data_IF_959595532988
#
_entry.id   IF_959595532988
#
_cell.length_a   1.000
_cell.length_b   1.000
_cell.length_c   1.000
_cell.angle_alpha   90.00
_cell.angle_beta   90.00
_cell.angle_gamma   90.00
#
_symmetry.space_group_name_H-M   'P 1'
#
loop_
_entity.id
_entity.type
_entity.pdbx_description
1 polymer ?
#
# COMPACT_ATOMS: atom_id res chain seq x y z
N UNK A 1 0.07 35.64 -7.99
CA UNK A 1 -1.87 35.79 -7.26
C UNK A 1 -2.80 34.62 -8.60
N UNK A 2 -2.43 33.97 -9.74
CA UNK A 2 -2.67 33.48 -10.52
C UNK A 2 -2.97 31.79 -10.48
N UNK A 3 -2.05 31.52 -9.87
CA UNK A 3 -1.75 29.91 -9.96
C UNK A 3 -2.71 29.37 -8.91
N UNK A 4 -2.93 29.91 -7.58
CA UNK A 4 -3.68 29.13 -6.66
C UNK A 4 -4.85 28.91 -7.08
N UNK A 5 -5.39 30.64 -7.47
CA UNK A 5 -6.86 30.66 -8.08
C UNK A 5 -7.25 29.25 -8.84
N UNK A 6 -6.34 29.19 -9.94
CA UNK A 6 -6.63 28.38 -11.00
C UNK A 6 -6.60 26.94 -10.40
N UNK A 7 -5.57 26.81 -9.27
CA UNK A 7 -5.63 25.09 -8.54
C UNK A 7 -7.19 24.75 -8.13
N UNK A 8 -7.10 25.79 -7.43
CA UNK A 8 -8.53 25.74 -6.45
C UNK A 8 -10.00 25.84 -7.52
N UNK A 9 -9.67 26.43 -8.35
CA UNK A 9 -10.95 26.36 -9.67
C UNK A 9 -10.81 24.78 -9.81
N UNK A 10 -9.47 24.71 -10.57
CA UNK A 10 -9.38 22.86 -10.78
C UNK A 10 -10.27 22.03 -10.00
N UNK A 11 -9.82 22.27 -8.86
CA UNK A 11 -9.66 21.08 -8.00
C UNK A 11 -11.01 20.97 -7.79
N UNK A 12 -11.66 22.45 -7.39
CA UNK A 12 -12.98 22.00 -7.59
C UNK A 12 -14.10 21.67 -8.41
N UNK A 13 -13.82 21.77 -9.91
CA UNK A 13 -14.44 21.14 -11.12
C UNK A 13 -14.08 19.51 -10.59
N UNK A 14 -13.15 19.42 -10.80
CA UNK A 14 -12.94 17.84 -10.95
C UNK A 14 -13.40 17.75 -10.01
N UNK A 15 -13.23 17.78 -8.70
CA UNK A 15 -14.39 17.00 -7.62
C UNK A 15 -16.46 17.20 -8.01
N UNK A 16 -16.46 18.54 -8.55
CA UNK A 16 -17.86 18.19 -8.94
C UNK A 16 -18.21 17.51 -9.80
N UNK A 17 -17.10 17.81 -11.11
CA UNK A 17 -17.64 16.54 -12.06
C UNK A 17 -17.76 15.38 -11.95
N UNK A 18 -16.72 14.40 -10.99
CA UNK A 18 -16.41 13.17 -10.20
C UNK A 18 -17.71 12.90 -9.87
N UNK A 19 -18.17 13.77 -8.97
CA UNK A 19 -19.46 13.75 -7.99
C UNK A 19 -20.50 13.61 -8.53
N UNK A 20 -20.80 14.40 -9.35
CA UNK A 20 -21.87 14.49 -10.56
C UNK A 20 -22.04 13.21 -11.22
N UNK A 21 -20.74 12.34 -11.79
CA UNK A 21 -20.99 11.15 -12.26
C UNK A 21 -21.44 10.13 -10.99
N UNK A 22 -20.97 9.74 -9.80
CA UNK A 22 -21.02 9.39 -8.77
C UNK A 22 -22.81 9.38 -8.57
N UNK A 23 -23.31 10.46 -8.32
CA UNK A 23 -24.94 10.71 -8.42
C UNK A 23 -25.42 10.13 -9.55
N UNK A 24 -24.91 10.14 -10.77
CA UNK A 24 -25.63 9.43 -12.42
C UNK A 24 -25.45 8.03 -12.17
N UNK A 25 -24.54 7.11 -11.68
CA UNK A 25 -24.52 6.44 -11.29
C UNK A 25 -25.28 5.55 -10.59
N UNK A 26 -25.46 5.77 -9.08
CA UNK A 26 -26.90 5.86 -8.21
C UNK A 26 -28.31 6.17 -8.77
N UNK A 27 -28.48 7.07 -9.38
CA UNK A 27 -29.54 7.36 -10.12
C UNK A 27 -30.44 6.72 -11.49
N UNK A 28 -28.93 5.79 -11.95
CA UNK A 28 -28.92 5.21 -13.51
C UNK A 28 -28.97 3.96 -13.22
N UNK A 29 -28.71 3.00 -12.31
CA UNK A 29 -28.09 2.22 -11.95
C UNK A 29 -27.44 0.72 -12.92
N UNK A 30 -28.61 0.60 -14.05
CA UNK A 30 -28.36 -0.19 -15.12
C UNK A 30 -28.02 0.31 -16.26
N UNK A 31 -28.16 1.28 -16.91
CA UNK A 31 -27.54 1.88 -17.70
C UNK A 31 -25.88 2.29 -17.71
N UNK A 32 -26.08 3.32 -16.20
CA UNK A 32 -24.45 3.81 -16.25
C UNK A 32 -23.22 3.49 -16.89
N UNK A 33 -22.86 2.09 -16.13
CA UNK A 33 -21.94 1.42 -16.47
C UNK A 33 -21.73 1.33 -18.01
N UNK A 34 -22.77 0.65 -18.51
CA UNK A 34 -22.79 1.29 -20.18
C UNK A 34 -21.88 2.68 -20.66
N UNK A 35 -22.76 3.70 -20.30
CA UNK A 35 -22.59 5.00 -20.52
C UNK A 35 -20.59 5.34 -19.91
N UNK A 36 -20.53 4.80 -19.06
CA UNK A 36 -18.65 4.92 -18.25
C UNK A 36 -17.88 4.23 -19.72
N UNK A 37 -18.11 3.43 -20.14
CA UNK A 37 -17.25 2.57 -21.18
C UNK A 37 -17.69 3.55 -22.49
N UNK A 38 -18.79 3.87 -22.56
CA UNK A 38 -18.76 5.04 -23.92
C UNK A 38 -18.33 6.29 -23.49
N UNK A 39 -17.99 6.43 -22.33
CA UNK A 39 -17.26 7.98 -21.86
C UNK A 39 -15.80 7.54 -22.32
N UNK A 40 -15.33 6.60 -21.35
CA UNK A 40 -14.13 6.01 -21.76
C UNK A 40 -13.61 5.91 -23.53
N UNK A 41 -14.72 5.29 -24.40
CA UNK A 41 -14.29 5.65 -25.53
C UNK A 41 -13.89 7.11 -26.26
N UNK A 42 -15.35 8.17 -25.42
CA UNK A 42 -15.01 9.10 -26.74
C UNK A 42 -13.71 10.28 -25.84
N UNK A 43 -13.41 9.72 -24.52
CA UNK A 43 -11.83 10.01 -24.05
C UNK A 43 -10.66 9.74 -25.00
N UNK A 44 -10.92 8.46 -25.24
CA UNK A 44 -9.86 7.94 -26.06
C UNK A 44 -9.85 8.38 -27.56
N UNK A 45 -10.79 8.82 -28.31
CA UNK A 45 -11.25 9.27 -29.12
C UNK A 45 -10.18 10.97 -28.95
N UNK A 46 -11.02 11.95 -28.10
CA UNK A 46 -10.09 13.34 -27.83
C UNK A 46 -8.53 13.11 -27.51
N UNK A 47 -8.36 12.03 -26.94
CA UNK A 47 -7.32 11.97 -26.74
C UNK A 47 -5.84 11.87 -28.43
N UNK A 48 -6.24 11.01 -28.98
CA UNK A 48 -6.28 10.71 -30.27
C UNK A 48 -6.15 11.58 -31.00
N UNK A 49 -6.93 12.70 -30.53
CA UNK A 49 -7.07 13.85 -31.77
C UNK A 49 -6.00 14.98 -31.29
N UNK A 50 -5.71 14.90 -29.97
CA UNK A 50 -5.01 15.69 -29.40
C UNK A 50 -4.02 15.80 -29.81
N UNK A 51 -3.17 14.22 -29.92
CA UNK A 51 -2.20 13.48 -30.25
C UNK A 51 -1.63 13.84 -31.63
N UNK A 52 -2.39 14.09 -32.18
CA UNK A 52 -2.74 14.44 -34.31
C UNK A 52 -2.54 15.33 -34.21
N UNK A 53 -3.24 16.38 -33.40
CA UNK A 53 -3.16 18.00 -33.37
C UNK A 53 -1.62 18.27 -33.29
N UNK A 54 -1.17 18.20 -31.98
CA UNK A 54 -0.04 18.48 -31.73
C UNK A 54 1.11 17.79 -32.49
N UNK A 55 0.97 16.61 -33.31
CA UNK A 55 1.85 16.55 -34.54
C UNK A 55 1.48 17.41 -35.75
N UNK A 56 0.72 18.09 -35.90
CA UNK A 56 0.97 19.35 -36.94
C UNK A 56 1.40 20.30 -36.35
N UNK A 57 1.51 21.03 -34.93
CA UNK A 57 1.69 21.88 -34.52
C UNK A 57 3.53 21.98 -33.71
N UNK A 58 3.63 21.15 -33.77
CA UNK A 58 4.72 21.16 -32.14
C UNK A 58 5.74 20.06 -32.12
N UNK A 59 5.70 18.95 -32.58
CA UNK A 59 6.29 17.70 -33.03
C UNK A 59 7.85 17.83 -33.71
N UNK A 60 8.91 17.36 -33.63
CA UNK A 60 10.05 16.95 -34.45
C UNK A 60 10.91 15.80 -34.07
N UNK A 61 11.19 14.84 -35.17
CA UNK A 61 11.89 13.60 -34.98
C UNK A 61 10.79 12.61 -34.25
N UNK A 62 11.89 11.62 -33.60
CA UNK A 62 11.00 10.57 -32.94
C UNK A 62 9.43 11.05 -31.69
N UNK A 63 9.55 12.20 -31.29
CA UNK A 63 8.27 12.72 -31.00
C UNK A 63 7.61 12.51 -31.46
N UNK A 64 7.70 13.05 -32.55
CA UNK A 64 6.40 12.65 -33.75
C UNK A 64 5.93 11.31 -33.66
N UNK A 65 6.52 10.42 -33.93
CA UNK A 65 6.71 9.01 -34.66
C UNK A 65 5.95 8.37 -33.17
N UNK A 66 6.63 8.98 -32.07
CA UNK A 66 5.55 8.34 -30.67
C UNK A 66 4.46 8.93 -30.43
N UNK A 67 3.87 10.26 -30.65
CA UNK A 67 2.61 10.88 -30.65
C UNK A 67 1.57 10.08 -31.58
N UNK A 68 2.01 9.62 -32.50
CA UNK A 68 1.16 8.71 -33.88
C UNK A 68 1.05 7.55 -33.43
N UNK A 69 2.00 7.05 -33.23
CA UNK A 69 2.06 5.71 -32.87
C UNK A 69 0.56 5.32 -31.43
N UNK A 70 0.94 6.56 -30.38
CA UNK A 70 0.18 6.74 -29.20
C UNK A 70 -1.38 6.90 -29.86
N UNK A 71 -1.75 7.90 -30.80
CA UNK A 71 -2.88 8.02 -31.59
C UNK A 71 -3.01 6.66 -32.19
N UNK A 72 -3.01 5.86 -32.88
CA UNK A 72 -3.24 4.76 -33.49
C UNK A 72 -3.22 3.65 -32.96
N UNK A 73 -2.89 4.03 -31.51
CA UNK A 73 -3.32 2.50 -30.44
C UNK A 73 -4.40 3.17 -29.69
N UNK A 74 -4.55 4.63 -29.38
CA UNK A 74 -5.65 5.02 -29.01
C UNK A 74 -7.08 4.92 -29.90
N UNK A 75 -6.92 4.80 -31.16
CA UNK A 75 -8.24 4.62 -32.12
C UNK A 75 -8.43 3.49 -31.75
N UNK A 76 -7.50 2.29 -32.07
CA UNK A 76 -7.51 0.77 -32.28
C UNK A 76 -7.99 0.06 -31.15
N UNK A 77 -8.23 0.86 -29.48
CA UNK A 77 -8.17 0.46 -28.55
C UNK A 77 -9.85 0.81 -28.77
N UNK A 78 -10.21 1.98 -28.98
CA UNK A 78 -11.75 2.65 -29.72
C UNK A 78 -12.60 1.77 -30.06
N UNK A 79 -11.81 1.64 -31.18
CA UNK A 79 -12.69 0.16 -32.18
C UNK A 79 -12.63 -0.97 -31.18
N UNK A 80 -11.56 -1.77 -30.45
CA UNK A 80 -12.38 -2.48 -30.10
C UNK A 80 -13.18 -2.42 -29.34
N UNK A 81 -13.21 -1.50 -28.12
CA UNK A 81 -14.46 -0.96 -27.24
C UNK A 81 -15.48 -1.10 -27.84
N UNK A 82 -15.63 -0.19 -29.15
CA UNK A 82 -17.18 -0.26 -29.43
C UNK A 82 -17.30 -1.43 -29.65
N UNK A 83 -16.50 -2.47 -30.06
CA UNK A 83 -17.22 -3.69 -30.56
C UNK A 83 -17.81 -4.32 -29.78
N UNK A 84 -16.73 -4.37 -28.78
CA UNK A 84 -16.99 -5.14 -27.57
C UNK A 84 -17.60 -4.39 -26.53
N UNK A 85 -18.38 -2.69 -26.02
CA UNK A 85 -18.73 -2.19 -25.33
C UNK A 85 -19.50 -3.05 -24.44
N UNK A 86 -20.61 -3.60 -24.89
CA UNK A 86 -21.55 -4.82 -23.86
C UNK A 86 -20.86 -6.08 -23.42
N UNK A 87 -20.21 -6.34 -23.85
CA UNK A 87 -19.34 -7.49 -22.85
C UNK A 87 -18.17 -6.76 -21.99
N UNK A 88 -17.61 -5.71 -22.18
CA UNK A 88 -16.83 -5.40 -21.32
C UNK A 88 -17.34 -4.53 -20.03
N UNK A 89 -18.86 -3.98 -20.37
CA UNK A 89 -19.74 -3.18 -19.71
C UNK A 89 -20.49 -4.27 -18.55
N UNK A 90 -21.05 -5.29 -19.38
CA UNK A 90 -21.00 -6.85 -18.16
C UNK A 90 -20.16 -7.58 -17.28
N UNK A 91 -18.91 -7.33 -18.21
CA UNK A 91 -17.64 -7.98 -17.30
C UNK A 91 -17.38 -7.22 -16.14
N UNK A 92 -17.58 -5.60 -15.65
CA UNK A 92 -17.31 -5.54 -14.78
C UNK A 92 -18.15 -5.74 -13.38
N UNK A 93 -19.39 -5.58 -13.59
CA UNK A 93 -20.29 -6.03 -12.01
C UNK A 93 -19.77 -7.38 -11.83
N UNK A 94 -19.39 -8.49 -12.67
CA UNK A 94 -18.85 -9.45 -12.67
C UNK A 94 -17.57 -10.00 -11.89
N UNK A 95 -16.46 -8.68 -12.23
CA UNK A 95 -15.53 -8.64 -11.14
C UNK A 95 -15.80 -8.11 -9.94
N UNK A 96 -16.58 -7.21 -9.86
CA UNK A 96 -17.26 -6.62 -8.66
C UNK A 96 -17.79 -7.78 -7.48
N UNK A 97 -18.24 -8.67 -8.34
CA UNK A 97 -19.13 -9.98 -7.81
C UNK A 97 -18.00 -10.84 -6.97
N UNK A 98 -17.10 -11.06 -8.01
CA UNK A 98 -15.95 -12.30 -7.40
C UNK A 98 -15.08 -11.01 -6.12
N UNK A 99 -15.31 -9.97 -6.32
CA UNK A 99 -14.28 -9.55 -5.53
C UNK A 99 -15.01 -9.47 -4.24
N UNK A 100 -16.63 -9.10 -3.97
CA UNK A 100 -17.35 -9.26 -2.82
C UNK A 100 -17.35 -10.90 -2.17
N UNK A 101 -16.99 -12.40 -3.62
CA UNK A 101 -16.95 -13.02 -3.13
C UNK A 101 -15.47 -13.25 -1.89
N UNK A 102 -14.61 -12.97 -2.98
CA UNK A 102 -13.20 -13.41 -2.43
C UNK A 102 -13.37 -12.47 -0.99
N UNK A 103 -13.01 -11.43 -0.48
CA UNK A 103 -13.57 -10.55 0.73
C UNK A 103 -14.34 -11.26 1.74
N UNK A 104 -15.31 -12.01 1.39
CA UNK A 104 -16.28 -12.85 2.48
C UNK A 104 -15.45 -13.72 2.48
N UNK A 105 -14.99 -14.40 1.80
CA UNK A 105 -14.31 -15.56 1.87
C UNK A 105 -13.22 -15.16 3.08
N UNK A 106 -12.40 -14.08 2.93
CA UNK A 106 -11.26 -13.24 3.88
C UNK A 106 -12.01 -13.46 4.93
N UNK A 107 -13.01 -12.35 4.82
CA UNK A 107 -13.57 -12.17 6.21
C UNK A 107 -13.96 -14.25 7.04
N UNK A 108 -14.36 -14.67 6.51
CA UNK A 108 -14.74 -16.13 7.28
C UNK A 108 -13.78 -16.87 7.64
N UNK A 109 -12.64 -16.86 7.05
CA UNK A 109 -11.32 -17.05 7.14
C UNK A 109 -11.03 -15.98 8.48
N UNK A 110 -10.51 -15.14 8.66
CA UNK A 110 -10.41 -14.52 9.62
C UNK A 110 -11.59 -14.59 10.61
N UNK A 111 -12.56 -14.60 11.13
CA UNK A 111 -13.66 -15.00 11.95
C UNK A 111 -12.86 -16.59 12.45
N UNK A 112 -12.62 -17.54 11.38
CA UNK A 112 -12.00 -18.38 12.08
C UNK A 112 -10.54 -18.66 13.03
N UNK A 113 -9.98 -17.34 12.66
CA UNK A 113 -8.44 -17.25 13.15
C UNK A 113 -8.64 -16.22 14.02
N UNK A 114 -9.21 -15.32 14.13
CA UNK A 114 -9.97 -14.77 15.47
C UNK A 114 -10.13 -15.56 16.88
N UNK A 115 -11.32 -16.10 16.21
CA UNK A 115 -11.51 -17.80 16.71
C UNK A 115 -11.02 -18.14 18.02
N UNK A 116 -10.11 -18.97 17.31
CA UNK A 116 -8.96 -20.35 17.49
C UNK A 116 -7.89 -19.18 18.27
N UNK A 117 -7.55 -17.70 17.84
CA UNK A 117 -6.47 -17.15 18.56
C UNK A 117 -6.76 -16.55 19.80
N UNK A 118 -8.02 -16.30 20.01
CA UNK A 118 -8.85 -16.03 21.11
C UNK A 118 -8.67 -14.51 21.02
N UNK A 119 -9.33 -13.98 20.26
CA UNK A 119 -9.73 -12.31 19.59
C UNK A 119 -10.77 -12.02 19.80
N UNK A 120 -11.51 -11.24 20.43
CA UNK A 120 -12.93 -10.86 20.88
C UNK A 120 -13.40 -10.84 19.31
N UNK A 121 -14.73 -10.75 19.58
CA UNK A 121 -15.70 -10.03 18.18
C UNK A 121 -15.69 -10.87 17.12
N UNK A 122 -15.20 -12.59 17.10
CA UNK A 122 -14.96 -13.01 15.87
C UNK A 122 -16.32 -13.49 15.47
N UNK A 123 -17.28 -13.08 15.72
CA UNK A 123 -19.00 -13.66 15.97
C UNK A 123 -19.51 -12.72 14.72
N UNK A 124 -19.11 -11.30 14.91
CA UNK A 124 -19.22 -9.86 14.17
C UNK A 124 -18.08 -10.53 12.85
N UNK A 125 -17.31 -10.25 12.68
CA UNK A 125 -16.42 -10.79 11.22
C UNK A 125 -16.93 -12.56 10.69
N UNK A 126 -17.75 -13.14 11.33
CA UNK A 126 -18.38 -14.27 11.17
C UNK A 126 -19.67 -14.12 10.32
N UNK A 127 -20.49 -13.52 10.80
CA UNK A 127 -22.25 -13.44 10.98
C UNK A 127 -21.75 -11.80 9.36
N UNK A 128 -20.94 -11.36 9.23
CA UNK A 128 -20.71 -10.29 8.22
C UNK A 128 -19.93 -10.66 7.17
N UNK A 129 -19.19 -11.62 6.96
CA UNK A 129 -18.55 -12.68 5.91
C UNK A 129 -19.60 -13.49 5.32
N UNK A 130 -20.42 -13.99 6.72
CA UNK A 130 -21.44 -14.80 6.03
C UNK A 130 -22.66 -14.37 4.89
N UNK A 131 -23.31 -13.03 5.58
CA UNK A 131 -23.75 -12.55 4.81
C UNK A 131 -23.45 -12.00 3.51
N UNK A 132 -22.00 -11.71 3.33
CA UNK A 132 -21.27 -10.43 2.42
C UNK A 132 -21.25 -12.18 1.23
N UNK A 133 -21.02 -13.14 2.04
CA UNK A 133 -20.75 -14.77 0.84
C UNK A 133 -22.31 -14.88 0.07
N UNK A 134 -23.55 -14.76 0.79
CA UNK A 134 -24.22 -15.38 0.58
C UNK A 134 -25.12 -14.08 -0.42
N UNK A 135 -24.62 -12.75 -0.20
CA UNK A 135 -24.53 -11.65 -1.46
C UNK A 135 -24.00 -11.85 -2.81
N UNK A 136 -22.20 -11.55 -1.87
CA UNK A 136 -22.02 -11.99 -3.52
C UNK A 136 -22.48 -13.46 -4.25
N UNK A 137 -22.81 -14.44 -4.10
CA UNK A 137 -23.50 -15.75 -4.74
C UNK A 137 -24.35 -15.17 -5.12
N UNK A 138 -25.32 -14.36 -4.88
CA UNK A 138 -26.25 -13.71 -5.13
C UNK A 138 -26.57 -12.85 -6.42
N UNK A 139 -25.37 -11.97 -6.35
CA UNK A 139 -24.62 -10.98 -7.40
C UNK A 139 -24.33 -11.77 -8.72
N UNK A 140 -24.03 -12.88 -8.55
CA UNK A 140 -23.29 -13.98 -9.60
C UNK A 140 -24.62 -14.46 -10.54
N UNK A 141 -25.84 -15.00 -9.49
CA UNK A 141 -27.11 -15.40 -10.10
C UNK A 141 -27.96 -14.24 -10.88
N UNK A 142 -28.53 -13.56 -10.31
CA UNK A 142 -29.08 -12.26 -10.70
C UNK A 142 -28.42 -11.11 -11.27
N UNK A 143 -28.65 -11.28 -12.58
CA UNK A 143 -27.71 -10.16 -13.26
C UNK A 143 -28.56 -8.57 -13.37
N UNK A 144 -29.49 -8.07 -12.43
CA UNK A 144 -30.05 -7.03 -12.70
C UNK A 144 -29.30 -6.64 -10.90
N UNK A 145 -29.62 -7.39 -10.00
CA UNK A 145 -28.58 -6.80 -9.04
C UNK A 145 -27.01 -6.79 -8.81
N UNK A 146 -26.47 -7.48 -9.92
CA UNK A 146 -25.17 -7.23 -9.94
C UNK A 146 -24.62 -6.11 -10.83
N UNK A 147 -25.12 -5.50 -11.39
CA UNK A 147 -25.35 -4.47 -12.35
C UNK A 147 -25.27 -3.38 -11.36
N UNK A 148 -27.02 -3.25 -10.80
CA UNK A 148 -27.40 -2.18 -9.82
C UNK A 148 -26.67 -2.26 -8.61
N UNK A 149 -26.21 -3.22 -8.21
CA UNK A 149 -25.04 -3.34 -6.42
C UNK A 149 -23.61 -2.78 -7.06
N UNK A 150 -23.33 -2.73 -7.98
CA UNK A 150 -22.12 -2.29 -8.81
C UNK A 150 -21.78 -0.60 -8.98
N UNK A 151 -22.99 0.06 -9.86
CA UNK A 151 -23.42 1.07 -9.65
C UNK A 151 -23.35 1.92 -8.77
N UNK A 152 -24.29 1.31 -7.86
CA UNK A 152 -24.91 2.18 -6.39
C UNK A 152 -23.24 2.39 -5.58
N UNK A 153 -23.06 1.36 -5.65
CA UNK A 153 -21.45 0.91 -4.64
C UNK A 153 -20.05 2.23 -5.47
N UNK A 154 -20.10 2.00 -6.63
CA UNK A 154 -19.27 2.64 -6.97
C UNK A 154 -19.17 4.34 -7.31
N UNK A 155 -20.92 4.42 -7.14
CA UNK A 155 -21.27 5.69 -7.16
C UNK A 155 -21.27 6.75 -5.82
N UNK A 156 -21.70 5.80 -4.80
CA UNK A 156 -21.10 6.41 -3.70
C UNK A 156 -19.83 6.80 -3.16
N UNK A 157 -18.94 5.71 -4.06
CA UNK A 157 -17.41 5.77 -3.80
C UNK A 157 -17.08 7.29 -4.56
N UNK A 158 -17.12 7.27 -5.93
CA UNK A 158 -17.34 8.50 -6.89
C UNK A 158 -17.58 9.94 -6.14
N UNK A 159 -19.00 10.17 -5.46
CA UNK A 159 -19.43 10.93 -4.58
C UNK A 159 -18.51 11.11 -3.51
N UNK A 160 -18.33 10.57 -2.88
CA UNK A 160 -17.44 10.73 -1.63
C UNK A 160 -15.38 11.25 -2.25
N UNK A 161 -15.59 10.68 -3.27
CA UNK A 161 -14.36 10.98 -3.58
C UNK A 161 -14.36 12.17 -4.38
N UNK A 162 -15.08 12.55 -4.59
CA UNK A 162 -15.42 14.13 -5.28
C UNK A 162 -15.55 15.64 -4.29
N UNK A 163 -15.72 14.84 -3.08
CA UNK A 163 -16.19 15.63 -1.65
C UNK A 163 -14.68 15.67 -1.68
N UNK A 164 -14.10 14.52 -1.10
CA UNK A 164 -12.48 14.76 -0.93
C UNK A 164 -11.55 15.61 -2.11
N UNK A 165 -11.72 15.44 -3.25
CA UNK A 165 -11.05 16.67 -4.45
C UNK A 165 -11.48 17.88 -4.33
N UNK A 166 -12.67 18.27 -3.79
CA UNK A 166 -13.15 19.88 -3.38
C UNK A 166 -12.15 20.16 -2.37
N UNK A 167 -12.62 19.15 -1.08
CA UNK A 167 -11.52 19.61 0.30
C UNK A 167 -11.07 20.00 -0.01
N UNK A 168 -9.74 19.07 -0.60
CA UNK A 168 -8.34 18.83 -1.11
C UNK A 168 -8.33 20.34 -1.86
N UNK A 169 -9.01 21.06 -2.87
CA UNK A 169 -8.68 22.31 -3.34
C UNK A 169 -8.39 23.66 -2.75
N UNK A 170 -9.07 22.88 -1.39
CA UNK A 170 -9.32 24.32 -0.43
C UNK A 170 -8.07 24.12 0.62
N UNK A 171 -7.94 22.98 0.77
CA UNK A 171 -6.83 22.79 2.01
C UNK A 171 -5.25 23.75 1.66
N UNK A 172 -4.94 24.73 1.15
CA UNK A 172 -3.64 25.13 1.97
C UNK A 172 -3.25 25.39 2.86
N UNK A 173 -2.13 25.52 3.46
CA UNK A 173 -1.12 25.95 4.54
C UNK A 173 -1.90 26.74 5.50
N UNK A 174 -2.49 28.15 5.31
CA UNK A 174 -3.27 29.11 5.97
C UNK A 174 -4.45 28.17 6.34
N UNK A 175 -5.27 28.23 5.74
CA UNK A 175 -6.59 26.93 6.29
C UNK A 175 -6.12 26.03 7.49
N UNK A 176 -4.95 25.19 6.67
CA UNK A 176 -4.39 24.46 8.17
C UNK A 176 -4.10 24.91 9.23
N UNK A 177 -3.44 25.87 9.18
CA UNK A 177 -3.41 27.02 10.53
C UNK A 177 -4.39 27.45 11.13
N UNK A 178 -5.25 27.64 10.28
CA UNK A 178 -6.67 27.99 11.38
C UNK A 178 -7.69 26.84 11.58
N UNK A 179 -7.47 25.95 11.18
CA UNK A 179 -8.33 24.92 11.64
C UNK A 179 -7.64 24.26 13.09
N UNK A 180 -8.75 24.02 13.78
CA UNK A 180 -8.54 23.19 14.84
C UNK A 180 -8.37 21.68 15.00
N UNK A 181 -7.57 21.14 15.90
CA UNK A 181 -6.95 20.12 15.86
C UNK A 181 -8.05 18.58 15.71
N UNK A 182 -9.73 19.14 16.33
CA UNK A 182 -10.97 18.44 15.80
C UNK A 182 -11.04 18.29 14.27
N UNK A 183 -10.95 19.10 13.43
CA UNK A 183 -11.01 19.47 12.26
C UNK A 183 -10.35 19.05 11.28
N UNK A 184 -9.25 18.77 11.59
CA UNK A 184 -8.01 18.64 11.27
C UNK A 184 -8.21 17.14 11.04
N UNK A 185 -8.25 16.08 12.58
CA UNK A 185 -8.83 14.94 12.51
C UNK A 185 -9.87 14.80 11.55
N UNK A 186 -10.73 15.35 11.52
CA UNK A 186 -12.18 14.92 11.29
C UNK A 186 -12.06 14.62 9.43
N UNK A 187 -10.98 15.88 8.63
CA UNK A 187 -10.79 16.16 7.20
C UNK A 187 -10.00 14.83 6.99
N UNK A 188 -9.33 14.47 7.91
CA UNK A 188 -7.75 13.36 6.98
C UNK A 188 -8.86 11.95 7.78
N UNK A 189 -9.93 12.12 8.46
CA UNK A 189 -10.54 10.47 8.63
C UNK A 189 -11.42 10.45 7.16
N UNK A 190 -12.16 12.25 6.48
CA UNK A 190 -12.80 11.74 5.23
C UNK A 190 -12.48 11.57 3.90
N UNK A 191 -10.68 10.91 3.87
CA UNK A 191 -10.22 10.65 2.78
C UNK A 191 -10.19 8.78 2.58
N UNK A 192 -10.84 8.88 1.47
CA UNK A 192 -10.74 7.02 1.66
C UNK A 192 -9.53 6.78 0.48
N UNK A 193 -9.05 5.70 0.70
CA UNK A 193 -8.08 5.17 0.01
C UNK A 193 -8.47 4.58 -0.98
N UNK A 194 -7.32 4.87 -2.42
CA UNK A 194 -7.80 3.43 -3.41
C UNK A 194 -8.37 2.16 -3.13
N UNK A 195 -9.05 1.48 -3.88
CA UNK A 195 -9.65 0.34 -3.72
C UNK A 195 -8.78 -0.35 -3.42
N UNK A 196 -8.87 -1.15 -2.41
CA UNK A 196 -7.30 -2.27 -2.60
C UNK A 196 -6.79 -3.30 -3.26
N UNK A 197 -7.79 -3.81 -4.26
CA UNK A 197 -7.09 -3.98 -5.50
C UNK A 197 -6.17 -3.91 -6.58
N UNK A 198 -6.21 -1.81 -6.07
CA UNK A 198 -5.63 -1.18 -7.04
C UNK A 198 -4.16 -0.84 -6.27
N UNK A 199 -4.33 -0.78 -4.77
CA UNK A 199 -3.26 -0.88 -4.23
C UNK A 199 -2.44 -1.70 -3.90
N UNK A 200 -2.96 -3.38 -4.07
CA UNK A 200 -1.77 -4.35 -4.73
C UNK A 200 -0.54 -4.55 -5.72
N UNK A 201 -0.91 -3.22 -6.26
CA UNK A 201 -0.05 -2.79 -7.70
C UNK A 201 0.83 -2.02 -7.54
N UNK A 202 0.60 -1.39 -6.39
CA UNK A 202 1.51 0.08 -6.49
C UNK A 202 3.07 -0.62 -6.50
N UNK A 203 3.66 -1.62 -5.66
CA UNK A 203 4.79 -1.35 -5.25
C UNK A 203 5.77 -2.32 -6.94
N UNK A 204 4.59 -3.27 -7.69
CA UNK A 204 4.98 -3.58 -9.15
C UNK A 204 5.73 -2.71 -9.47
N UNK A 205 4.52 -1.28 -9.71
CA UNK A 205 4.61 0.07 -10.76
C UNK A 205 6.02 0.98 -9.80
N UNK A 206 6.03 1.25 -8.94
CA UNK A 206 6.99 1.56 -8.50
C UNK A 206 8.15 1.01 -8.78
N UNK A 207 8.84 0.08 -8.74
CA UNK A 207 9.78 -0.76 -8.96
C UNK A 207 10.32 -0.65 -10.45
N UNK A 208 9.05 -1.13 -11.50
CA UNK A 208 9.53 -1.11 -12.39
C UNK A 208 9.59 0.52 -13.04
N UNK A 209 9.46 1.32 -12.69
CA UNK A 209 9.76 3.19 -12.55
C UNK A 209 11.46 3.27 -12.05
N UNK A 210 11.10 3.15 -11.37
CA UNK A 210 12.78 2.95 -10.69
C UNK A 210 13.63 2.10 -11.92
N UNK A 211 13.26 0.78 -11.73
CA UNK A 211 14.39 0.24 -12.97
C UNK A 211 14.61 1.19 -14.12
N UNK A 212 13.59 1.16 -14.45
CA UNK A 212 13.57 2.49 -15.93
C UNK A 212 14.39 3.64 -15.72
N UNK A 213 14.32 4.13 -14.43
CA UNK A 213 14.89 5.47 -14.29
C UNK A 213 16.11 5.09 -14.20
N UNK A 214 16.60 4.26 -13.04
CA UNK A 214 18.26 3.43 -12.94
C UNK A 214 18.87 3.60 -14.55
N UNK A 215 18.14 2.96 -15.18
CA UNK A 215 18.90 1.86 -16.30
C UNK A 215 18.80 3.46 -17.73
N UNK A 216 18.49 4.42 -17.01
CA UNK A 216 18.63 5.41 -17.73
C UNK A 216 18.91 6.89 -17.76
N UNK A 217 19.26 7.16 -16.77
CA UNK A 217 20.10 8.31 -16.26
C UNK A 217 21.60 7.72 -14.63
N UNK A 218 22.10 8.82 -14.01
CA UNK A 218 22.50 8.93 -12.91
C UNK A 218 21.72 8.42 -12.10
N UNK A 219 21.63 7.19 -11.74
CA UNK A 219 20.82 6.30 -10.45
C UNK A 219 20.55 7.36 -9.37
N UNK A 220 22.24 7.77 -9.01
CA UNK A 220 21.95 8.68 -7.70
C UNK A 220 21.47 9.73 -7.85
N UNK A 221 21.42 10.56 -8.76
CA UNK A 221 21.09 11.52 -8.80
C UNK A 221 19.10 11.62 -9.12
N UNK A 222 18.65 10.88 -9.77
CA UNK A 222 17.21 10.06 -9.55
C UNK A 222 16.77 9.87 -8.27
N UNK A 223 17.75 9.03 -7.65
CA UNK A 223 17.45 8.87 -6.49
C UNK A 223 17.01 10.08 -5.23
N UNK A 224 18.20 10.87 -5.07
CA UNK A 224 18.37 11.51 -4.64
C UNK A 224 17.17 12.99 -4.67
N UNK A 225 16.47 12.74 -6.04
CA UNK A 225 15.89 13.57 -6.54
C UNK A 225 14.09 13.23 -5.71
N UNK A 226 14.13 12.03 -5.29
CA UNK A 226 13.19 11.30 -4.73
C UNK A 226 12.92 11.68 -3.02
N UNK A 227 14.51 11.82 -2.28
CA UNK A 227 14.33 11.91 -1.31
C UNK A 227 13.85 13.47 -0.48
N UNK A 228 13.21 13.13 0.63
CA UNK A 228 12.22 14.25 1.12
C UNK A 228 13.15 14.81 2.49
N UNK A 229 13.50 15.76 2.72
CA UNK A 229 14.15 16.02 4.21
C UNK A 229 13.35 17.26 4.28
N UNK A 230 12.53 17.89 5.51
CA UNK A 230 12.03 18.69 6.65
C UNK A 230 12.63 19.04 7.60
N UNK A 231 13.61 19.99 7.28
CA UNK A 231 14.60 20.57 8.36
C UNK A 231 14.03 21.20 9.68
N UNK A 232 13.23 21.73 9.69
CA UNK A 232 12.42 22.19 10.93
C UNK A 232 11.83 21.04 12.03
N UNK A 233 11.71 19.77 11.41
CA UNK A 233 11.24 18.37 12.24
C UNK A 233 12.10 17.32 12.45
N UNK A 234 13.16 17.64 11.59
CA UNK A 234 14.66 17.25 11.86
C UNK A 234 15.44 16.72 13.19
N UNK A 235 14.90 17.89 14.62
CA UNK A 235 15.51 18.01 15.35
C UNK A 235 14.70 17.00 16.27
N UNK A 236 13.45 16.32 16.17
CA UNK A 236 12.45 15.49 17.47
C UNK A 236 13.43 14.14 17.32
N UNK A 237 14.29 13.70 18.75
CA UNK A 237 14.73 12.13 18.45
C UNK A 237 14.79 11.71 20.57
N UNK A 238 14.64 10.36 20.29
CA UNK A 238 15.73 9.53 20.03
C UNK A 238 15.11 8.08 19.97
N UNK A 239 13.98 8.14 19.34
CA UNK A 239 13.28 6.67 19.03
C UNK A 239 13.80 6.16 17.25
N UNK A 240 13.90 7.29 16.17
CA UNK A 240 14.24 7.18 14.89
C UNK A 240 13.38 6.32 14.46
N UNK A 241 11.79 6.45 14.76
CA UNK A 241 10.72 5.64 13.94
C UNK A 241 10.38 5.29 12.48
N UNK A 242 11.19 4.79 11.68
CA UNK A 242 11.16 4.51 10.29
C UNK A 242 10.36 3.57 9.56
N UNK A 243 9.31 3.73 8.91
CA UNK A 243 8.24 2.83 8.71
C UNK A 243 9.33 2.50 6.95
N UNK A 244 9.05 1.23 6.91
CA UNK A 244 10.10 0.65 5.78
C UNK A 244 8.89 0.06 4.67
N UNK A 245 8.79 0.93 3.32
CA UNK A 245 8.56 -0.28 2.32
C UNK A 245 9.07 -0.76 1.40
N UNK A 246 8.83 -2.10 1.46
CA UNK A 246 9.94 -3.08 0.82
C UNK A 246 9.29 -3.05 -1.09
N UNK A 247 10.19 -3.01 -1.76
CA UNK A 247 9.70 -3.44 -3.00
C UNK A 247 11.32 -4.46 -4.17
N UNK A 248 10.29 -5.28 -4.17
CA UNK A 248 11.19 -6.89 -4.76
C UNK A 248 10.69 -7.14 -5.92
N UNK A 249 11.61 -8.12 -6.76
CA UNK A 249 11.68 -8.34 -7.96
C UNK A 249 11.08 -9.62 -7.97
N UNK A 250 10.53 -10.55 -6.36
CA UNK A 250 10.91 -11.98 -6.09
C UNK A 250 9.25 -11.58 -6.14
N UNK A 251 8.19 -12.97 -7.30
CA UNK A 251 6.99 -12.79 -7.32
C UNK A 251 6.08 -13.10 -6.05
N UNK A 252 6.30 -13.39 -4.86
CA UNK A 252 5.56 -13.60 -3.95
C UNK A 252 5.75 -12.47 -3.24
N UNK A 253 6.97 -11.62 -2.79
CA UNK A 253 7.21 -10.31 -2.56
C UNK A 253 6.97 -8.59 -3.47
N UNK A 254 6.70 -9.55 -4.49
CA UNK A 254 5.89 -8.30 -5.29
C UNK A 254 5.29 -7.20 -4.65
N UNK A 255 4.17 -8.14 -3.89
CA UNK A 255 3.03 -6.89 -3.61
C UNK A 255 3.78 -6.17 -2.33
N UNK A 256 4.90 -6.13 -2.09
CA UNK A 256 5.66 -5.41 -0.74
C UNK A 256 5.41 -5.71 0.23
N UNK A 257 6.24 -5.77 1.24
CA UNK A 257 6.01 -5.41 2.26
C UNK A 257 6.21 -3.99 3.37
N UNK A 258 5.84 -4.19 4.75
CA UNK A 258 6.38 -3.22 5.27
C UNK A 258 7.04 -3.81 6.92
N UNK A 259 8.20 -2.97 6.91
CA UNK A 259 8.91 -3.19 8.25
C UNK A 259 9.34 -1.88 8.70
N UNK A 260 9.69 -1.62 10.15
CA UNK A 260 10.00 -0.72 10.76
C UNK A 260 11.35 -0.63 11.44
N UNK A 261 11.72 0.39 11.52
CA UNK A 261 13.32 0.90 12.47
C UNK A 261 12.53 1.50 13.69
N UNK A 262 12.48 1.19 14.65
CA UNK A 262 12.92 1.67 16.36
C UNK A 262 14.40 1.40 16.80
N UNK A 263 14.62 2.77 16.86
CA UNK A 263 16.13 3.45 17.63
C UNK A 263 17.29 2.44 16.06
N UNK A 264 18.06 1.64 16.51
CA UNK A 264 18.58 0.91 15.84
C UNK A 264 18.54 -0.77 15.55
N UNK A 265 17.34 -0.98 15.90
CA UNK A 265 17.06 -2.59 16.01
C UNK A 265 15.51 -2.33 14.75
N UNK A 266 15.70 -3.40 13.78
CA UNK A 266 14.73 -3.52 12.63
C UNK A 266 13.81 -4.77 13.08
N UNK A 267 12.26 -4.36 12.63
CA UNK A 267 11.46 -4.69 13.19
C UNK A 267 10.61 -5.76 11.91
N UNK A 268 10.48 -6.76 12.02
CA UNK A 268 9.99 -7.30 10.78
C UNK A 268 8.79 -8.51 11.44
N UNK A 269 7.67 -8.82 10.45
CA UNK A 269 6.32 -9.48 10.80
C UNK A 269 5.86 -10.11 9.73
N UNK A 270 5.71 -11.39 9.62
CA UNK A 270 5.25 -12.28 8.54
C UNK A 270 5.44 -13.73 8.61
N UNK A 271 5.03 -14.12 7.12
CA UNK A 271 5.20 -15.96 7.27
C UNK A 271 6.40 -16.38 7.23
N UNK A 272 7.39 -15.85 8.15
CA UNK A 272 8.56 -16.43 8.24
C UNK A 272 8.59 -18.06 8.95
N UNK A 273 7.83 -18.97 9.01
CA UNK A 273 7.77 -20.28 9.38
C UNK A 273 7.13 -20.78 8.77
N UNK A 274 8.02 -21.62 7.65
CA UNK A 274 7.80 -22.06 6.69
C UNK A 274 6.86 -23.69 6.69
N UNK A 275 7.11 -24.02 8.17
CA UNK A 275 6.73 -25.22 8.55
C UNK A 275 5.49 -25.28 9.17
N UNK A 276 4.77 -23.92 9.34
CA UNK A 276 3.23 -23.53 9.46
C UNK A 276 2.24 -23.26 8.22
N UNK A 277 2.79 -23.15 7.18
CA UNK A 277 2.38 -22.74 5.59
C UNK A 277 1.11 -23.24 5.22
N UNK A 278 -0.22 -22.54 5.26
CA UNK A 278 -1.79 -23.03 4.79
C UNK A 278 -1.54 -22.13 4.14
N UNK A 279 -2.37 -22.46 2.98
CA UNK A 279 -2.99 -22.37 1.78
C UNK A 279 -2.25 -21.74 0.95
N UNK A 280 -0.84 -22.41 0.32
CA UNK A 280 0.39 -22.35 -0.34
C UNK A 280 1.09 -21.19 0.38
N UNK A 281 0.96 -21.14 1.85
CA UNK A 281 1.49 -20.05 2.35
C UNK A 281 0.87 -18.66 1.94
N UNK A 282 0.04 -18.01 1.76
CA UNK A 282 -0.95 -17.33 2.32
C UNK A 282 -1.66 -17.02 3.98
N UNK A 283 -0.70 -18.13 4.13
CA UNK A 283 -1.78 -18.53 5.92
C UNK A 283 -0.42 -19.31 6.81
N UNK A 284 0.08 -18.79 7.94
CA UNK A 284 1.28 -19.53 8.71
C UNK A 284 0.82 -18.73 10.19
N UNK A 285 1.71 -19.57 11.06
CA UNK A 285 2.48 -18.89 12.54
C UNK A 285 2.35 -17.26 12.05
N UNK A 286 2.49 -16.20 12.52
CA UNK A 286 2.77 -15.21 12.66
C UNK A 286 4.53 -14.92 13.41
N UNK A 287 5.03 -14.74 12.80
CA UNK A 287 6.54 -14.44 12.93
C UNK A 287 7.12 -13.07 12.96
N UNK A 288 7.15 -12.41 14.34
CA UNK A 288 8.26 -11.30 14.16
C UNK A 288 10.10 -11.53 14.54
N UNK A 289 10.46 -11.20 13.39
CA UNK A 289 11.59 -11.25 14.01
C UNK A 289 12.58 -9.78 14.12
N UNK A 290 13.62 -9.43 15.34
CA UNK A 290 14.18 -8.32 15.53
C UNK A 290 15.69 -8.45 15.04
N UNK A 291 16.32 -7.48 14.67
CA UNK A 291 17.76 -7.27 14.53
C UNK A 291 18.13 -6.17 14.09
N UNK A 292 19.97 -5.61 14.24
CA UNK A 292 20.30 -4.60 13.97
C UNK A 292 20.10 -4.12 12.41
N UNK A 293 19.42 -2.81 12.80
CA UNK A 293 19.11 -1.68 11.54
C UNK A 293 19.99 -2.17 10.58
N UNK A 294 21.76 -2.15 10.77
CA UNK A 294 22.53 -1.75 9.54
C UNK A 294 22.68 -3.13 8.57
N UNK A 295 22.77 -3.82 9.81
CA UNK A 295 22.39 -5.66 9.14
C UNK A 295 21.48 -5.85 8.29
N UNK A 296 20.23 -5.61 8.81
CA UNK A 296 19.01 -5.72 8.32
C UNK A 296 19.10 -4.54 6.53
N UNK A 297 19.25 -3.59 6.96
CA UNK A 297 19.45 -2.91 5.41
C UNK A 297 20.50 -3.29 4.48
N UNK A 298 21.49 -3.80 5.21
CA UNK A 298 22.65 -4.30 4.19
C UNK A 298 22.43 -5.30 3.49
N UNK A 299 21.38 -6.61 4.05
CA UNK A 299 20.87 -7.93 3.71
C UNK A 299 20.24 -7.28 2.67
N UNK A 300 18.94 -6.82 3.12
CA UNK A 300 17.88 -6.16 2.10
C UNK A 300 18.22 -6.18 1.18
N UNK A 301 19.29 -4.58 0.89
CA UNK A 301 19.30 -4.19 -0.34
C UNK A 301 20.83 -4.94 -1.18
N UNK A 302 21.72 -5.44 -0.52
CA UNK A 302 22.81 -5.89 -1.22
C UNK A 302 22.54 -7.76 -1.65
N UNK A 303 21.82 -8.37 -0.55
CA UNK A 303 21.76 -9.83 -0.67
C UNK A 303 20.72 -9.95 -1.47
N UNK A 304 19.76 -9.45 -0.76
CA UNK A 304 17.94 -9.57 -1.27
C UNK A 304 18.02 -8.74 -2.80
N UNK A 305 18.91 -7.81 -2.99
CA UNK A 305 18.29 -6.93 -4.06
C UNK A 305 17.10 -5.98 -3.77
N UNK A 306 16.33 -5.67 -2.88
CA UNK A 306 15.36 -4.89 -2.41
C UNK A 306 15.79 -3.22 -2.90
N UNK A 307 14.04 -2.90 -3.00
CA UNK A 307 14.40 -1.18 -2.82
C UNK A 307 13.51 -1.04 -1.61
N UNK A 308 14.28 -0.49 -0.88
CA UNK A 308 13.55 0.19 -0.07
C UNK A 308 12.61 1.42 0.44
N UNK A 309 11.78 1.96 0.35
CA UNK A 309 11.04 3.32 0.45
C UNK A 309 11.55 3.75 2.49
N UNK A 310 12.14 4.28 2.73
CA UNK A 310 11.66 5.22 3.61
C UNK A 310 11.46 6.30 4.56
N UNK A 311 10.11 5.63 5.25
CA UNK A 311 9.86 7.39 6.20
C UNK A 311 9.90 7.67 7.37
N UNK A 312 10.48 8.37 7.77
CA UNK A 312 11.04 8.87 9.00
C UNK A 312 9.79 9.94 9.69
N UNK A 313 9.36 9.28 11.03
CA UNK A 313 7.88 9.97 12.17
C UNK A 313 8.42 10.39 12.79
N UNK A 314 7.99 11.74 12.84
CA UNK A 314 8.74 12.65 14.52
C UNK A 314 6.99 12.46 15.47
N UNK A 315 7.51 11.80 15.98
CA UNK A 315 6.66 11.63 17.04
C UNK A 315 6.83 12.62 18.48
N UNK A 316 6.05 12.54 19.42
CA UNK A 316 6.21 13.18 20.39
C UNK A 316 6.85 12.30 21.46
N UNK A 317 7.03 12.77 22.28
CA UNK A 317 7.41 12.11 24.07
C UNK A 317 6.58 11.59 24.50
N UNK A 318 5.35 12.09 24.73
CA UNK A 318 4.17 11.76 24.66
C UNK A 318 4.06 10.28 24.24
N UNK A 319 4.00 10.34 22.60
CA UNK A 319 3.41 9.14 21.79
C UNK A 319 4.63 8.20 21.55
N UNK A 320 5.58 8.35 21.68
CA UNK A 320 7.28 7.78 22.02
C UNK A 320 7.13 6.79 23.04
N UNK A 321 6.29 7.47 24.54
CA UNK A 321 5.69 6.51 25.44
C UNK A 321 5.27 5.59 25.15
N UNK A 322 3.65 6.26 24.01
CA UNK A 322 2.84 4.99 24.15
C UNK A 322 3.31 4.28 23.27
N UNK A 323 3.99 4.53 22.22
CA UNK A 323 4.77 2.77 21.55
C UNK A 323 5.69 2.25 22.36
N UNK A 324 6.37 3.02 22.88
CA UNK A 324 7.17 1.69 24.21
C UNK A 324 6.08 1.24 24.86
N UNK A 325 4.98 1.33 25.14
CA UNK A 325 4.00 0.55 26.29
C UNK A 325 3.43 -0.47 24.82
N UNK A 326 2.77 -0.24 23.69
CA UNK A 326 2.53 -1.20 23.34
C UNK A 326 3.86 -2.33 22.62
N UNK A 327 4.59 -1.33 22.14
CA UNK A 327 6.01 -2.32 21.90
C UNK A 327 6.19 -3.58 23.42
N UNK A 328 6.45 -3.00 24.56
CA UNK A 328 6.60 -4.26 25.91
C UNK A 328 5.14 -5.00 25.87
N UNK A 329 3.59 -4.65 25.59
CA UNK A 329 2.81 -5.50 25.43
C UNK A 329 3.10 -6.54 24.34
N UNK A 330 3.40 -6.62 23.61
CA UNK A 330 3.80 -7.54 22.16
C UNK A 330 5.06 -8.47 22.61
N UNK A 331 6.11 -7.87 23.74
CA UNK A 331 7.08 -8.73 24.25
C UNK A 331 6.34 -9.69 25.14
N UNK A 332 5.47 -8.89 25.66
CA UNK A 332 4.74 -10.16 27.04
C UNK A 332 4.01 -11.03 26.26
N UNK A 333 3.37 -10.69 25.25
CA UNK A 333 2.73 -11.61 24.33
C UNK A 333 3.51 -12.44 23.51
N UNK A 334 4.87 -12.24 23.04
CA UNK A 334 6.02 -13.27 22.81
C UNK A 334 6.61 -14.25 23.22
N UNK A 335 7.13 -15.08 22.14
CA UNK A 335 8.07 -16.20 22.67
C UNK A 335 8.71 -16.68 21.23
N UNK A 336 10.07 -16.90 22.22
CA UNK A 336 11.10 -17.05 21.12
C UNK A 336 11.14 -17.85 20.17
N UNK A 337 11.10 -18.21 19.50
CA UNK A 337 11.48 -19.72 18.11
C UNK A 337 12.48 -19.14 17.57
N UNK A 338 13.18 -20.59 17.34
CA UNK A 338 14.12 -20.84 16.67
C UNK A 338 14.25 -21.29 15.19
N UNK A 339 14.78 -20.85 14.21
CA UNK A 339 14.57 -21.61 12.75
C UNK A 339 15.44 -22.98 12.78
N UNK A 340 15.39 -23.62 11.74
CA UNK A 340 16.32 -24.80 11.99
C UNK A 340 17.73 -24.73 11.74
N UNK A 341 18.06 -23.33 11.18
CA UNK A 341 19.47 -23.35 11.36
C UNK A 341 20.30 -23.01 12.82
N UNK A 342 19.20 -22.67 13.74
CA UNK A 342 19.70 -22.02 14.89
C UNK A 342 19.05 -23.71 15.65
N UNK A 343 18.49 -24.45 15.56
CA UNK A 343 18.27 -25.72 16.03
C UNK A 343 19.27 -26.75 16.16
N UNK A 344 19.97 -26.48 15.00
CA UNK A 344 21.50 -27.45 14.60
C UNK A 344 23.00 -26.93 15.47
N UNK A 345 22.14 -25.74 15.45
CA UNK A 345 23.67 -24.85 16.93
C UNK A 345 23.50 -25.56 18.22
N UNK A 346 21.98 -25.53 18.36
CA UNK A 346 22.03 -25.40 19.31
C UNK A 346 21.92 -27.58 19.72
N UNK A 347 22.25 -28.15 18.52
CA UNK A 347 22.15 -29.54 19.07
C UNK A 347 20.89 -30.05 19.00
N UNK A 348 19.83 -29.41 18.98
CA UNK A 348 17.96 -30.21 18.89
C UNK A 348 17.73 -30.59 17.70
N UNK A 349 18.60 -30.57 16.37
CA UNK A 349 18.68 -30.51 14.96
C UNK A 349 19.77 -31.34 14.54
N UNK A 350 19.50 -31.88 13.07
CA UNK A 350 20.14 -32.89 12.92
C UNK A 350 20.91 -31.84 11.63
N UNK A 351 22.43 -32.23 11.71
CA UNK A 351 23.23 -31.14 10.95
C UNK A 351 23.14 -31.32 9.56
N UNK A 352 22.64 -30.31 8.76
CA UNK A 352 22.49 -30.40 7.48
C UNK A 352 22.26 -28.53 6.76
N UNK A 353 21.93 -28.51 5.45
CA UNK A 353 22.16 -27.29 4.92
C UNK A 353 20.51 -26.39 4.98
N UNK A 354 20.02 -25.74 5.52
CA UNK A 354 18.85 -25.27 5.95
C UNK A 354 18.60 -23.96 5.03
N UNK A 355 17.85 -23.85 4.38
CA UNK A 355 17.47 -22.32 3.23
C UNK A 355 16.00 -22.09 3.61
N UNK A 356 15.50 -22.02 4.55
CA UNK A 356 14.38 -21.87 4.79
C UNK A 356 14.58 -20.33 4.68
N UNK A 357 13.40 -19.08 4.48
CA UNK A 357 13.82 -17.73 4.71
C UNK A 357 13.72 -17.35 5.62
N UNK A 358 13.57 -17.96 6.86
CA UNK A 358 14.32 -17.80 8.60
C UNK A 358 15.57 -18.02 8.56
N UNK A 359 15.96 -19.39 8.21
CA UNK A 359 17.79 -19.33 8.00
C UNK A 359 18.36 -18.46 6.96
N UNK A 360 18.02 -18.23 6.03
CA UNK A 360 18.57 -17.18 5.39
C UNK A 360 18.57 -15.70 6.12
N UNK A 361 17.61 -15.22 6.67
CA UNK A 361 17.21 -14.09 7.54
C UNK A 361 18.52 -14.19 8.37
N UNK A 362 18.24 -15.53 9.40
CA UNK A 362 19.08 -15.63 10.01
C UNK A 362 20.89 -15.53 9.87
N UNK A 363 21.42 -16.31 9.16
CA UNK A 363 22.28 -15.99 8.48
C UNK A 363 23.20 -14.99 8.27
N UNK A 364 22.15 -14.05 7.63
CA UNK A 364 22.22 -12.99 6.91
C UNK A 364 22.47 -11.24 7.77
N UNK A 365 21.65 -12.00 8.84
CA UNK A 365 21.04 -10.88 10.10
C UNK A 365 22.11 -11.54 11.59
N UNK A 366 21.78 -12.32 11.73
CA UNK A 366 21.63 -12.88 13.33
C UNK A 366 20.36 -12.55 14.11
N UNK A 367 19.04 -12.29 13.29
CA UNK A 367 18.01 -12.00 14.38
C UNK A 367 17.43 -12.91 15.00
N UNK A 368 16.63 -12.61 16.09
CA UNK A 368 15.86 -13.06 16.72
C UNK A 368 14.71 -13.02 16.37
N UNK A 369 13.83 -14.38 16.53
CA UNK A 369 12.81 -14.87 16.32
C UNK A 369 11.97 -15.34 17.30
N UNK A 370 10.47 -14.62 16.60
CA UNK A 370 9.50 -14.77 18.06
C UNK A 370 8.16 -14.83 17.61
N UNK A 371 7.62 -15.95 17.92
CA UNK A 371 5.66 -15.95 17.52
C UNK A 371 5.17 -15.53 18.75
N UNK A 372 3.55 -15.32 18.61
CA UNK A 372 2.52 -14.63 19.29
C UNK A 372 1.96 -15.92 20.28
N UNK A 373 2.00 -15.80 21.72
CA UNK A 373 1.25 -16.80 22.18
C UNK A 373 -0.14 -16.46 21.74
N UNK A 374 -0.97 -15.52 21.56
CA UNK A 374 -2.61 -15.27 21.78
C UNK A 374 -2.70 -13.80 20.55
N UNK A 375 -4.06 -13.29 20.52
CA UNK A 375 -4.30 -12.66 19.73
C UNK A 375 -4.01 -12.37 18.29
N UNK A 376 -4.46 -11.20 17.98
CA UNK A 376 -4.62 -11.30 16.32
C UNK A 376 -2.98 -11.39 15.50
N UNK A 377 -2.05 -11.31 15.70
CA UNK A 377 -0.78 -11.45 15.73
C UNK A 377 -0.09 -13.16 15.40
N UNK A 378 -0.84 -14.09 16.42
CA UNK A 378 -0.69 -14.80 16.50
C UNK A 378 -0.73 -16.23 15.00
N UNK A 379 -1.61 -15.98 14.61
CA UNK A 379 -2.02 -16.18 12.40
C UNK A 379 -1.67 -15.33 12.11
N UNK A 380 -0.58 -15.57 10.83
CA UNK A 380 -0.48 -14.43 9.48
C UNK A 380 -1.23 -14.52 8.42
N UNK A 381 -2.13 -14.15 8.07
CA UNK A 381 -3.22 -14.31 7.24
C UNK A 381 -2.93 -12.63 5.56
N UNK A 382 -2.17 -13.35 5.20
CA UNK A 382 -1.71 -12.14 4.19
C UNK A 382 -3.35 -10.83 3.83
N UNK A 383 -4.47 -11.36 3.55
CA UNK A 383 -5.36 -10.52 3.35
C UNK A 383 -5.85 -10.13 4.41
N UNK A 384 -5.36 -9.96 5.80
CA UNK A 384 -5.78 -9.48 6.96
C UNK A 384 -4.87 -9.31 8.20
N UNK A 385 -4.38 -10.24 8.59
CA UNK A 385 -3.45 -9.60 9.88
C UNK A 385 -1.84 -10.19 9.03
N UNK A 386 -1.34 -9.02 8.48
CA UNK A 386 0.07 -8.80 7.79
C UNK A 386 0.90 -8.00 8.38
N UNK A 387 1.89 -7.55 7.99
CA UNK A 387 2.71 -7.02 8.67
C UNK A 387 2.46 -5.66 8.50
N UNK A 388 1.53 -5.03 7.82
CA UNK A 388 1.12 -3.99 7.71
C UNK A 388 0.03 -3.19 9.60
N UNK A 389 -0.44 -4.57 9.80
CA UNK A 389 -0.96 -4.65 11.17
C UNK A 389 0.15 -4.56 12.70
N UNK A 390 1.66 -4.88 12.29
CA UNK A 390 2.55 -4.58 13.14
C UNK A 390 2.56 -3.02 13.53
N UNK A 391 3.05 -2.08 12.34
CA UNK A 391 2.83 -0.90 12.43
C UNK A 391 1.24 -0.50 13.12
N UNK A 392 0.38 -0.68 12.59
CA UNK A 392 -0.91 -0.27 12.97
C UNK A 392 -1.14 -0.31 14.51
N UNK A 393 -0.41 -1.91 15.22
CA UNK A 393 -0.62 -2.04 16.26
C UNK A 393 0.50 -1.37 17.53
N UNK A 394 1.33 -1.19 16.65
CA UNK A 394 2.26 -0.35 17.80
C UNK A 394 2.23 1.26 17.64
N UNK A 395 1.58 1.83 16.24
CA UNK A 395 1.28 3.24 16.41
C UNK A 395 -0.11 3.73 17.15
N UNK A 396 -0.62 2.64 17.60
CA UNK A 396 -1.81 2.67 18.18
C UNK A 396 -2.35 3.59 19.24
N UNK A 397 -3.25 4.60 19.11
CA UNK A 397 -3.45 5.90 20.66
C UNK A 397 -2.30 6.77 20.35
N UNK A 398 -0.81 6.70 19.05
CA UNK A 398 0.23 7.71 18.62
C UNK A 398 -0.25 8.70 18.20
N UNK A 399 -2.06 9.02 17.89
CA UNK A 399 -2.67 10.04 16.89
C UNK A 399 -1.90 9.69 15.38
N UNK A 400 -0.77 9.20 15.11
CA UNK A 400 -0.66 8.94 13.70
C UNK A 400 -1.57 8.01 12.97
N UNK A 401 -1.65 8.53 11.97
CA UNK A 401 -2.94 8.24 11.44
C UNK A 401 -2.98 6.81 10.75
N UNK A 402 -4.10 5.61 10.12
CA UNK A 402 -3.98 4.81 9.74
C UNK A 402 -4.86 5.13 8.35
N UNK A 403 -4.38 4.04 7.08
CA UNK A 403 -4.95 4.08 5.90
C UNK A 403 -6.19 3.81 6.58
N UNK A 404 -6.99 4.66 5.51
CA UNK A 404 -8.73 4.44 5.40
C UNK A 404 -8.88 3.01 4.49
N UNK A 405 -8.25 2.02 4.78
CA UNK A 405 -8.39 1.23 3.69
C UNK A 405 -9.62 0.21 4.40
N UNK A 406 -10.83 -0.76 3.92
CA UNK A 406 -11.02 -1.68 4.53
C UNK A 406 -10.34 -2.69 4.99
N UNK A 407 -11.54 -4.36 5.48
CA UNK A 407 -10.63 -5.22 6.00
C UNK A 407 -9.31 -5.58 5.56
N UNK A 408 -8.60 -5.42 4.29
CA UNK A 408 -7.76 -5.66 3.65
C UNK A 408 -6.49 -4.54 3.33
N UNK A 409 -5.46 -4.36 4.13
CA UNK A 409 -4.65 -3.37 4.28
C UNK A 409 -3.64 -4.00 3.54
N UNK A 410 -3.23 -3.74 2.25
CA UNK A 410 -1.97 -3.50 1.63
C UNK A 410 -0.54 -3.03 1.60
N UNK A 411 0.62 -3.41 1.68
CA UNK A 411 1.98 -2.18 1.77
C UNK A 411 1.75 -1.65 0.70
N UNK A 412 1.18 -1.65 -0.70
CA UNK A 412 0.99 -0.51 -1.49
C UNK A 412 0.00 0.60 -1.48
N UNK A 413 -1.21 0.08 -0.99
CA UNK A 413 -1.79 1.14 -0.07
C UNK A 413 -1.88 1.95 1.15
N UNK A 414 -0.67 1.36 1.90
CA UNK A 414 0.19 2.22 3.29
C UNK A 414 1.40 3.24 2.56
N UNK A 415 1.85 2.36 1.59
CA UNK A 415 2.77 3.43 0.95
C UNK A 415 2.01 4.84 0.27
N UNK A 416 0.80 4.45 -0.43
CA UNK A 416 -0.04 5.65 -0.76
C UNK A 416 -0.70 6.60 0.18
N UNK A 417 -0.88 6.24 1.42
CA UNK A 417 -1.08 6.26 2.62
C UNK A 417 -0.14 7.32 2.64
N UNK A 418 1.21 6.84 2.87
CA UNK A 418 2.48 7.75 3.67
C UNK A 418 2.76 8.57 2.47
N UNK A 419 2.69 8.39 1.21
CA UNK A 419 2.93 9.60 0.24
C UNK A 419 2.38 10.75 0.63
N UNK A 420 1.28 10.68 0.43
CA UNK A 420 -0.23 11.42 0.56
C UNK A 420 -0.09 11.85 2.00
N UNK A 421 0.47 11.48 3.19
CA UNK A 421 1.03 12.11 3.96
C UNK A 421 2.14 12.97 4.26
N UNK A 422 3.09 12.60 3.69
CA UNK A 422 4.63 13.71 3.15
C UNK A 422 4.43 14.86 2.24
N UNK A 423 2.90 14.24 1.01
CA UNK A 423 2.86 16.10 0.93
C UNK A 423 1.63 16.94 1.62
N UNK A 424 1.43 16.73 2.72
CA UNK A 424 0.81 17.95 3.83
C UNK A 424 1.20 18.76 4.56
N UNK A 425 0.83 20.02 4.57
CA UNK A 425 0.76 20.69 5.59
C UNK A 425 0.76 20.14 7.10
N UNK A 426 2.23 20.50 8.11
CA UNK A 426 1.61 19.54 9.39
C UNK A 426 2.09 18.44 9.49
N UNK A 427 2.80 17.31 8.04
CA UNK A 427 2.60 15.80 8.36
C UNK A 427 3.66 15.59 9.67
N UNK A 428 3.22 14.46 10.10
CA UNK A 428 4.68 14.18 11.13
C UNK A 428 5.77 13.20 10.38
N UNK A 429 5.39 13.46 8.98
CA UNK A 429 7.05 12.78 7.95
C UNK A 429 7.41 13.70 7.90
N UNK A 430 9.11 13.92 8.29
CA UNK A 430 10.17 14.53 8.14
C UNK A 430 11.17 14.22 7.17
N UNK A 431 10.75 13.10 6.87
CA UNK A 431 12.12 12.60 5.53
C UNK A 431 11.78 11.30 4.71
N UNK A 432 12.02 11.62 3.50
CA UNK A 432 11.81 10.13 2.87
C UNK A 432 13.17 9.81 2.52
N UNK A 433 13.52 8.71 2.34
CA UNK A 433 15.13 8.20 2.02
C UNK A 433 14.46 6.99 0.97
N UNK A 434 15.42 6.67 0.23
CA UNK A 434 15.63 5.52 -0.74
C UNK A 434 16.53 4.36 -0.17
N UNK A 435 16.84 3.15 0.00
CA UNK A 435 17.96 2.40 0.57
C UNK A 435 17.83 1.41 -0.72
N UNK A 436 18.99 1.81 -1.53
CA UNK A 436 19.28 0.42 -2.87
C UNK A 436 20.58 0.36 -2.72
N UNK A 437 20.92 -0.35 -3.60
CA UNK A 437 21.66 -0.72 -3.60
C UNK A 437 22.91 0.49 -4.34
N UNK A 438 22.46 1.57 -5.38
CA UNK A 438 23.20 2.37 -5.71
C UNK A 438 23.36 3.37 -4.50
N UNK A 439 23.22 3.52 -3.40
CA UNK A 439 22.85 4.12 -2.30
C UNK A 439 23.29 3.90 -1.37
N UNK A 440 23.60 2.75 -1.19
CA UNK A 440 24.64 2.09 -0.17
C UNK A 440 26.02 1.08 -0.69
N UNK A 441 26.09 1.55 -1.76
CA UNK A 441 27.13 1.41 -2.67
C UNK A 441 28.34 2.04 -2.42
N UNK A 442 28.43 2.98 -1.93
CA UNK A 442 29.82 3.92 -2.03
C UNK A 442 30.76 3.42 -1.44
N UNK A 443 32.10 3.09 -2.19
CA UNK A 443 33.00 1.85 -1.55
C UNK A 443 34.07 2.37 -0.78
N UNK A 444 33.67 3.63 0.00
CA UNK A 444 34.94 4.14 1.17
C UNK A 444 34.09 3.54 2.17
N UNK A 445 32.23 3.34 2.47
CA UNK A 445 31.46 2.79 3.56
C UNK A 445 31.90 1.09 3.47
N UNK A 446 32.07 0.80 2.27
CA UNK A 446 31.34 -0.78 2.38
C UNK A 446 33.54 -1.26 3.08
N UNK A 447 34.47 -0.49 2.29
CA UNK A 447 36.32 -0.70 2.69
C UNK A 447 36.00 -0.46 4.18
N UNK A 448 35.71 0.51 4.71
CA UNK A 448 35.69 1.04 6.14
C UNK A 448 34.86 -0.27 7.04
N UNK A 449 33.98 -0.85 7.05
CA UNK A 449 32.87 -1.95 7.40
C UNK A 449 33.29 -3.36 7.65
N UNK A 450 33.80 -3.45 6.29
CA UNK A 450 34.70 -4.82 6.17
C UNK A 450 35.84 -5.11 6.93
N UNK A 451 36.16 -4.12 8.12
CA UNK A 451 37.28 -4.04 8.94
C UNK A 451 36.93 -4.29 10.18
N UNK A 452 35.43 -3.77 10.21
CA UNK A 452 34.83 -4.26 11.93
C UNK A 452 34.14 -5.52 11.80
#
# INVERSE_FOLDING_TARGET
MNEQRTKKIMGTLSGVGVGGIGIYMITHPRTSVEQIVVLLMAALVIFAVINLISVFFKSQGDSKKMRMFGAAVNLTFTVLLFYFRFTVADLIPYIFAAYVLINSVAKLISALIDWRDGVPNYGVYFLSGLLSFIFGIYLFINSYFKTASFAIVAGIYLIWYGVTLVFDAFNDQETQEKMSQTAKQFQRKMRIALPSLLGAFVPMTLLKKYDNKIASEDANAYILSQEVLIPEKAGINPMNVEILVHLSKKFMEAFGHVDLIFGNEAISYGNFDGHSYRLGGAMSDGVLFICDKDRYLRESVLNDGKVLISFKVAFSDDELAIIKDNYGRFQENMVEWFCDTQLVEQGLLKPGDYTGVEDIIYKGTGARFYKFKKGPLKTYFALNTNCVKVADSLFENTGFEKPATGNIVTPGAYYQFLMGALERPGTKIYEKKIYSRETFGNQEEIATQEAL
#
